data_IF_875550913481
#
_entry.id   IF_875550913481
#
_cell.length_a   1.000
_cell.length_b   1.000
_cell.length_c   1.000
_cell.angle_alpha   90.00
_cell.angle_beta   90.00
_cell.angle_gamma   90.00
#
_symmetry.space_group_name_H-M   'P 1'
#
loop_
_entity.id
_entity.type
_entity.pdbx_description
1 polymer ?
#
# COMPACT_ATOMS: atom_id res chain seq x y z
N UNK A 1 -26.08 -36.79 -22.10
CA UNK A 1 -24.34 -37.39 -22.41
C UNK A 1 -24.06 -35.95 -21.80
N UNK A 2 -23.80 -35.00 -23.00
CA UNK A 2 -23.20 -33.35 -23.01
C UNK A 2 -23.35 -32.88 -21.32
N UNK A 3 -25.02 -32.72 -21.38
CA UNK A 3 -24.84 -31.94 -19.73
C UNK A 3 -24.41 -32.54 -18.63
N UNK A 4 -24.39 -33.64 -18.58
CA UNK A 4 -23.65 -34.64 -17.27
C UNK A 4 -22.47 -34.46 -17.70
N UNK A 5 -21.84 -34.03 -18.37
CA UNK A 5 -20.25 -34.27 -18.32
C UNK A 5 -20.17 -32.62 -18.05
N UNK A 6 -20.34 -31.91 -18.81
CA UNK A 6 -20.44 -30.27 -18.93
C UNK A 6 -20.81 -29.79 -17.50
N UNK A 7 -21.59 -30.44 -16.30
CA UNK A 7 -22.31 -30.52 -15.34
C UNK A 7 -21.36 -30.67 -13.99
N UNK A 8 -20.56 -31.81 -14.74
CA UNK A 8 -19.68 -32.04 -13.54
C UNK A 8 -17.92 -31.49 -14.17
N UNK A 9 -17.64 -30.87 -15.02
CA UNK A 9 -17.00 -29.87 -15.46
C UNK A 9 -16.77 -28.46 -15.06
N UNK A 10 -17.93 -27.81 -14.82
CA UNK A 10 -18.69 -26.93 -14.52
C UNK A 10 -18.51 -26.83 -12.72
N UNK A 11 -18.74 -28.09 -12.00
CA UNK A 11 -18.46 -28.21 -10.46
C UNK A 11 -16.81 -28.28 -10.60
N UNK A 12 -16.47 -28.72 -10.98
CA UNK A 12 -14.85 -28.72 -10.94
C UNK A 12 -14.04 -27.64 -11.02
N UNK A 13 -14.59 -26.22 -12.07
CA UNK A 13 -13.94 -24.89 -11.91
C UNK A 13 -13.93 -24.49 -10.77
N UNK A 14 -12.59 -24.47 -10.59
CA UNK A 14 -12.55 -23.27 -9.02
C UNK A 14 -11.63 -21.81 -9.32
N UNK A 15 -11.58 -21.60 -10.74
CA UNK A 15 -10.74 -20.44 -10.90
C UNK A 15 -11.96 -19.74 -11.73
N UNK A 16 -12.55 -18.64 -11.26
CA UNK A 16 -13.31 -17.80 -11.21
C UNK A 16 -12.82 -16.46 -12.42
N UNK A 17 -14.05 -16.01 -12.95
CA UNK A 17 -13.42 -15.10 -14.19
C UNK A 17 -12.20 -15.67 -15.15
N UNK A 18 -12.65 -17.24 -15.97
CA UNK A 18 -11.34 -17.59 -16.70
C UNK A 18 -12.42 -18.34 -17.76
N UNK A 19 -11.32 -18.74 -19.13
CA UNK A 19 -11.28 -19.54 -19.97
C UNK A 19 -10.79 -20.61 -19.60
N UNK A 20 -11.91 -21.64 -20.10
CA UNK A 20 -11.17 -23.09 -20.47
C UNK A 20 -11.46 -23.55 -21.68
N UNK A 21 -10.89 -24.42 -21.82
CA UNK A 21 -10.80 -24.95 -23.93
C UNK A 21 -10.97 -26.49 -23.39
N UNK A 22 -12.42 -26.90 -24.01
CA UNK A 22 -12.52 -28.60 -24.34
C UNK A 22 -12.65 -28.79 -25.61
N UNK A 23 -12.86 -30.53 -25.96
CA UNK A 23 -12.50 -30.73 -27.61
C UNK A 23 -14.02 -30.32 -28.09
N UNK A 24 -15.19 -29.84 -27.59
CA UNK A 24 -16.65 -29.83 -28.36
C UNK A 24 -16.38 -28.35 -28.07
N UNK A 25 -16.44 -27.66 -27.07
CA UNK A 25 -17.02 -26.63 -26.47
C UNK A 25 -15.90 -25.75 -26.06
N UNK A 26 -15.97 -24.34 -25.70
CA UNK A 26 -15.31 -23.33 -24.81
C UNK A 26 -15.95 -22.80 -23.49
N UNK A 27 -15.56 -22.60 -22.80
CA UNK A 27 -16.11 -22.07 -21.34
C UNK A 27 -15.71 -20.93 -20.89
N UNK A 28 -16.17 -19.95 -20.58
CA UNK A 28 -15.81 -18.80 -20.39
C UNK A 28 -16.91 -18.12 -19.11
N UNK A 29 -16.68 -18.89 -18.08
CA UNK A 29 -16.75 -17.86 -17.00
C UNK A 29 -16.46 -17.10 -16.12
N UNK A 30 -17.76 -16.33 -15.38
CA UNK A 30 -17.66 -14.69 -14.96
C UNK A 30 -18.00 -14.94 -13.47
N UNK A 31 -18.03 -14.43 -12.87
CA UNK A 31 -18.32 -13.87 -11.13
C UNK A 31 -18.43 -12.56 -11.12
N UNK A 32 -19.86 -12.23 -11.83
CA UNK A 32 -20.78 -11.07 -11.35
C UNK A 32 -21.43 -10.94 -10.33
N UNK A 33 -20.64 -9.99 -9.60
CA UNK A 33 -21.10 -9.61 -7.94
C UNK A 33 -20.88 -10.64 -6.80
N UNK A 34 -21.25 -10.55 -5.93
CA UNK A 34 -21.38 -11.97 -4.73
C UNK A 34 -22.65 -12.47 -4.74
N UNK A 35 -22.24 -13.46 -5.69
CA UNK A 35 -23.22 -14.73 -5.83
C UNK A 35 -23.56 -15.06 -6.82
N UNK A 36 -23.51 -14.71 -8.51
CA UNK A 36 -24.21 -15.06 -9.35
C UNK A 36 -22.93 -15.58 -10.15
N UNK A 37 -22.91 -16.52 -10.40
CA UNK A 37 -21.72 -17.41 -11.57
C UNK A 37 -22.35 -17.27 -12.88
N UNK A 38 -22.13 -16.48 -13.89
CA UNK A 38 -22.49 -16.86 -15.18
C UNK A 38 -21.43 -17.47 -16.02
N UNK A 39 -22.22 -18.37 -17.13
CA UNK A 39 -21.12 -19.46 -17.54
C UNK A 39 -21.70 -19.04 -18.94
N UNK A 40 -21.09 -19.12 -19.89
CA UNK A 40 -20.67 -18.87 -21.13
C UNK A 40 -20.40 -19.95 -22.07
N UNK A 41 -21.29 -20.98 -22.84
CA UNK A 41 -20.94 -22.04 -23.43
C UNK A 41 -20.35 -21.33 -24.77
N UNK A 42 -19.40 -21.82 -25.72
CA UNK A 42 -18.94 -21.41 -27.22
C UNK A 42 -19.04 -22.86 -27.86
N UNK A 43 -19.91 -23.14 -28.72
CA UNK A 43 -20.26 -24.04 -29.39
C UNK A 43 -20.77 -23.69 -30.96
N UNK A 44 -20.28 -24.29 -32.13
CA UNK A 44 -20.31 -24.07 -33.06
C UNK A 44 -20.74 -22.60 -33.70
N UNK A 45 -20.03 -21.30 -33.66
CA UNK A 45 -20.00 -20.00 -33.31
C UNK A 45 -21.28 -19.44 -32.70
N UNK A 46 -21.22 -20.05 -32.11
CA UNK A 46 -22.76 -19.19 -30.93
C UNK A 46 -22.52 -19.35 -29.62
N UNK A 47 -23.05 -18.58 -28.56
CA UNK A 47 -22.86 -18.02 -27.12
C UNK A 47 -24.37 -19.29 -26.68
N UNK A 48 -24.21 -19.81 -25.73
CA UNK A 48 -24.95 -20.71 -24.58
C UNK A 48 -24.78 -19.79 -23.31
N UNK A 49 -25.98 -19.43 -22.46
CA UNK A 49 -25.80 -18.99 -21.33
C UNK A 49 -25.96 -20.42 -20.67
N UNK A 50 -25.51 -21.34 -19.78
CA UNK A 50 -25.48 -21.95 -18.81
C UNK A 50 -26.48 -21.70 -17.77
N UNK A 51 -27.88 -22.00 -17.71
CA UNK A 51 -28.61 -21.78 -16.45
C UNK A 51 -29.46 -22.67 -16.35
N UNK A 52 -29.66 -22.92 -15.10
CA UNK A 52 -30.78 -24.18 -14.58
C UNK A 52 -30.41 -25.68 -14.81
N UNK A 53 -29.51 -25.70 -15.14
CA UNK A 53 -28.91 -26.84 -15.95
C UNK A 53 -29.18 -27.01 -17.73
N UNK A 54 -29.56 -25.59 -18.01
CA UNK A 54 -30.05 -25.64 -19.87
C UNK A 54 -29.49 -24.64 -20.04
N UNK A 55 -29.08 -24.74 -21.76
CA UNK A 55 -28.33 -24.08 -22.35
C UNK A 55 -29.57 -23.42 -23.47
N UNK A 56 -29.49 -22.10 -23.02
CA UNK A 56 -30.04 -20.98 -23.75
C UNK A 56 -29.05 -20.30 -24.64
N UNK A 57 -29.61 -20.30 -26.09
CA UNK A 57 -29.38 -18.75 -26.92
C UNK A 57 -29.04 -17.98 -26.25
N UNK A 58 -27.81 -16.90 -26.45
CA UNK A 58 -27.55 -15.90 -25.72
C UNK A 58 -27.03 -15.40 -26.76
N UNK A 59 -27.35 -13.89 -27.09
CA UNK A 59 -26.93 -12.63 -27.69
C UNK A 59 -25.39 -12.28 -27.70
N UNK A 60 -24.62 -12.35 -28.91
CA UNK A 60 -23.30 -11.92 -28.85
C UNK A 60 -22.95 -10.18 -28.26
N UNK A 61 -24.55 -9.27 -28.69
CA UNK A 61 -24.34 -7.90 -27.99
C UNK A 61 -25.11 -8.21 -27.06
N UNK A 62 -25.57 -8.88 -26.20
CA UNK A 62 -25.58 -8.99 -24.74
C UNK A 62 -24.14 -9.49 -23.55
N UNK A 63 -23.37 -10.65 -24.31
CA UNK A 63 -22.24 -11.29 -23.84
C UNK A 63 -21.38 -9.68 -23.87
N UNK A 64 -21.17 -8.69 -25.14
CA UNK A 64 -20.26 -7.79 -24.85
C UNK A 64 -20.46 -6.81 -24.02
N UNK A 65 -22.10 -6.39 -23.43
CA UNK A 65 -22.79 -5.43 -22.73
C UNK A 65 -22.57 -6.03 -21.26
N UNK A 66 -22.36 -7.45 -21.06
CA UNK A 66 -21.87 -7.70 -19.81
C UNK A 66 -20.35 -7.62 -19.28
N UNK A 67 -19.39 -7.40 -20.73
CA UNK A 67 -18.52 -7.22 -20.00
C UNK A 67 -17.98 -5.69 -19.82
N UNK A 68 -18.93 -4.98 -21.07
CA UNK A 68 -18.61 -3.20 -20.77
C UNK A 68 -18.94 -2.84 -19.26
N UNK A 69 -20.13 -3.93 -18.54
CA UNK A 69 -20.39 -3.01 -17.44
C UNK A 69 -19.53 -3.70 -16.24
N UNK A 70 -18.89 -4.77 -16.39
CA UNK A 70 -17.82 -5.20 -15.88
C UNK A 70 -16.71 -4.00 -15.50
N UNK A 71 -16.45 -3.61 -16.53
CA UNK A 71 -15.34 -2.38 -17.37
C UNK A 71 -15.98 -1.16 -16.61
N UNK A 72 -16.82 -0.69 -16.84
CA UNK A 72 -17.55 0.36 -16.15
C UNK A 72 -17.15 0.54 -14.58
N UNK A 73 -18.14 -0.59 -13.93
CA UNK A 73 -17.93 -0.49 -12.40
C UNK A 73 -16.39 -0.84 -12.02
N UNK A 74 -15.50 -1.38 -12.21
CA UNK A 74 -14.27 -1.50 -11.90
C UNK A 74 -13.60 0.00 -12.03
N UNK A 75 -14.58 0.70 -13.52
CA UNK A 75 -13.26 1.86 -13.51
C UNK A 75 -13.77 2.86 -12.48
N UNK A 76 -15.00 3.48 -12.24
CA UNK A 76 -15.93 3.92 -11.48
C UNK A 76 -15.10 3.59 -10.26
N UNK A 77 -14.77 2.05 -9.78
CA UNK A 77 -14.32 2.00 -8.32
C UNK A 77 -12.65 2.88 -7.90
N UNK A 78 -11.76 2.15 -9.03
CA UNK A 78 -10.73 2.86 -9.44
C UNK A 78 -10.62 4.17 -9.32
N UNK A 79 -11.52 5.17 -10.31
CA UNK A 79 -11.66 6.16 -10.16
C UNK A 79 -12.04 7.26 -8.47
N UNK A 80 -12.77 6.07 -8.35
CA UNK A 80 -13.31 6.92 -6.51
C UNK A 80 -12.27 6.41 -5.83
N UNK A 81 -11.27 5.16 -5.75
CA UNK A 81 -9.98 5.35 -5.34
C UNK A 81 -8.42 6.12 -5.87
N UNK A 82 -8.52 6.73 -6.78
CA UNK A 82 -7.98 7.23 -7.17
C UNK A 82 -8.08 8.91 -6.74
N UNK A 83 -9.25 9.28 -6.67
CA UNK A 83 -9.36 10.53 -5.58
C UNK A 83 -9.08 10.55 -4.26
N UNK A 84 -9.56 9.45 -3.99
CA UNK A 84 -8.51 8.85 -2.69
C UNK A 84 -7.44 9.47 -2.00
N UNK A 85 -6.39 9.05 -3.31
CA UNK A 85 -4.87 8.82 -2.84
C UNK A 85 -5.06 10.39 -3.05
N UNK A 86 -5.39 10.97 -4.27
CA UNK A 86 -5.06 12.54 -4.65
C UNK A 86 -4.69 13.28 -3.46
N UNK A 87 -5.96 12.77 -2.56
CA UNK A 87 -6.64 13.72 -1.43
C UNK A 87 -5.50 13.51 -0.42
N UNK A 88 -4.96 12.40 -0.40
CA UNK A 88 -3.87 12.05 0.93
C UNK A 88 -2.74 12.40 0.95
N UNK A 89 -2.21 12.53 -0.73
CA UNK A 89 -0.71 13.15 -1.25
C UNK A 89 -0.66 14.51 -0.46
N UNK A 90 -1.95 15.44 -0.99
CA UNK A 90 -2.44 16.71 -0.65
C UNK A 90 -1.80 17.09 0.56
N UNK A 91 -3.14 16.15 1.47
CA UNK A 91 -2.61 16.16 3.23
C UNK A 91 -1.53 15.99 3.53
N UNK A 92 -0.92 15.28 3.29
CA UNK A 92 0.59 14.84 3.47
C UNK A 92 1.79 16.05 2.53
N UNK A 93 1.61 16.90 2.37
CA UNK A 93 2.36 17.94 1.51
C UNK A 93 1.61 19.10 2.20
N UNK A 94 0.68 19.08 2.82
CA UNK A 94 0.28 20.23 3.54
C UNK A 94 0.56 19.84 4.80
N UNK A 95 1.92 19.11 5.21
CA UNK A 95 2.21 18.66 6.29
C UNK A 95 0.77 18.15 7.92
N UNK A 96 -0.18 17.63 6.76
CA UNK A 96 -1.68 17.66 8.06
C UNK A 96 -1.57 16.55 8.82
N UNK A 97 -1.74 16.34 9.51
CA UNK A 97 -1.95 15.24 10.92
C UNK A 97 -2.87 14.42 10.38
N UNK A 98 -2.62 13.16 9.63
CA UNK A 98 -3.28 12.22 9.10
C UNK A 98 -4.28 11.17 10.19
N UNK A 99 -5.02 10.91 10.92
CA UNK A 99 -5.89 10.16 12.16
C UNK A 99 -6.33 9.03 11.11
N UNK A 100 -6.26 7.89 11.67
CA UNK A 100 -6.22 6.37 10.93
C UNK A 100 -5.42 5.97 9.85
N UNK A 101 -4.44 6.44 9.38
CA UNK A 101 -3.82 6.37 8.25
C UNK A 101 -2.96 4.68 8.03
N UNK A 102 -2.81 4.06 9.09
CA UNK A 102 -2.91 2.84 8.92
C UNK A 102 -4.12 1.78 8.26
N UNK A 103 -5.28 1.97 8.66
CA UNK A 103 -6.52 1.47 9.02
C UNK A 103 -7.30 1.80 7.15
N UNK A 104 -7.24 2.87 7.02
CA UNK A 104 -7.46 3.95 5.64
C UNK A 104 -6.32 3.04 4.43
N UNK A 105 -5.33 3.11 4.44
CA UNK A 105 -4.25 2.80 3.82
C UNK A 105 -4.64 1.18 3.73
N UNK A 106 -4.86 0.16 4.54
CA UNK A 106 -5.08 -1.01 4.52
C UNK A 106 -6.60 -1.21 3.86
N UNK A 107 -7.58 -0.73 4.13
CA UNK A 107 -8.95 -0.51 3.42
C UNK A 107 -8.64 -0.61 1.63
N UNK A 108 -8.16 0.60 1.30
CA UNK A 108 -7.34 1.20 -0.02
C UNK A 108 -6.34 -0.45 -0.75
N UNK A 109 -5.78 -0.94 -0.21
CA UNK A 109 -4.76 -1.91 -0.47
C UNK A 109 -5.83 -2.93 -0.98
N UNK A 110 -6.48 -3.17 0.12
CA UNK A 110 -7.38 -4.45 -0.15
C UNK A 110 -8.43 -4.39 -0.89
N UNK A 111 -8.80 -2.98 -1.32
CA UNK A 111 -10.03 -2.58 -2.43
C UNK A 111 -9.40 -2.82 -3.95
N UNK A 112 -8.07 -2.09 -4.03
CA UNK A 112 -7.09 -2.44 -5.05
C UNK A 112 -6.58 -3.16 -5.56
N UNK A 113 -6.30 -4.30 -4.77
CA UNK A 113 -6.14 -5.96 -4.87
C UNK A 113 -7.40 -6.65 -5.28
N UNK A 114 -8.76 -6.43 -5.10
CA UNK A 114 -9.53 -7.12 -5.27
C UNK A 114 -9.90 -6.38 -6.91
N UNK A 115 -10.11 -5.55 -7.35
CA UNK A 115 -9.91 -4.82 -8.24
C UNK A 115 -9.07 -5.40 -9.08
N UNK A 116 -7.70 -5.50 -8.79
CA UNK A 116 -6.58 -6.22 -9.55
C UNK A 116 -6.75 -7.20 -9.71
N UNK A 117 -7.06 -8.21 -9.07
CA UNK A 117 -7.78 -9.60 -9.19
C UNK A 117 -8.46 -9.64 -10.53
N UNK A 118 -9.86 -8.76 -10.56
CA UNK A 118 -10.69 -8.87 -10.78
C UNK A 118 -10.76 -8.52 -12.48
N UNK A 119 -10.00 -7.31 -12.66
CA UNK A 119 -9.59 -6.62 -13.77
C UNK A 119 -8.67 -8.00 -14.70
N UNK A 120 -7.32 -8.64 -14.23
CA UNK A 120 -6.12 -9.29 -14.26
C UNK A 120 -7.28 -10.50 -15.19
N UNK A 121 -7.30 -11.29 -14.65
CA UNK A 121 -8.47 -12.53 -14.37
C UNK A 121 -9.49 -12.24 -15.67
N UNK A 122 -10.13 -11.38 -15.92
CA UNK A 122 -11.08 -11.10 -17.07
C UNK A 122 -10.51 -10.88 -18.08
N UNK A 123 -9.14 -10.25 -18.06
CA UNK A 123 -8.41 -9.69 -19.18
C UNK A 123 -7.82 -10.84 -20.00
N UNK A 124 -7.18 -11.97 -18.90
CA UNK A 124 -6.92 -12.85 -19.29
C UNK A 124 -7.69 -14.18 -20.00
N UNK A 125 -8.85 -14.03 -19.47
CA UNK A 125 -10.04 -14.95 -20.25
C UNK A 125 -10.60 -14.10 -21.72
N UNK A 126 -10.54 -12.91 -21.75
CA UNK A 126 -11.09 -12.69 -23.11
C UNK A 126 -9.87 -12.18 -23.49
N UNK A 127 -8.79 -11.80 -23.45
CA UNK A 127 -7.31 -12.57 -24.40
C UNK A 127 -7.55 -13.78 -24.98
N UNK A 128 -8.12 -15.01 -24.18
CA UNK A 128 -7.98 -16.23 -24.67
C UNK A 128 -9.49 -16.25 -25.72
N UNK A 129 -10.12 -16.08 -24.99
CA UNK A 129 -11.81 -15.91 -26.03
C UNK A 129 -11.43 -15.13 -27.24
N UNK A 130 -10.63 -13.82 -27.54
CA UNK A 130 -10.20 -13.25 -28.47
C UNK A 130 -9.30 -14.20 -29.97
N UNK A 131 -8.54 -14.96 -29.21
CA UNK A 131 -7.66 -15.75 -29.97
C UNK A 131 -8.29 -17.11 -30.91
N UNK A 132 -9.43 -17.33 -29.74
CA UNK A 132 -10.14 -19.09 -30.26
C UNK A 132 -11.20 -18.51 -31.14
N UNK A 133 -12.28 -17.43 -30.60
CA UNK A 133 -13.73 -17.01 -31.26
C UNK A 133 -13.78 -15.70 -32.04
N UNK A 134 -13.35 -16.35 -33.35
CA UNK A 134 -13.41 -15.18 -34.07
C UNK A 134 -14.67 -14.56 -34.43
N UNK A 135 -15.58 -15.23 -34.48
CA UNK A 135 -17.11 -13.92 -34.82
C UNK A 135 -17.19 -13.41 -33.84
N UNK A 136 -16.07 -13.35 -32.76
CA UNK A 136 -16.65 -12.06 -31.56
C UNK A 136 -15.05 -11.44 -31.06
N UNK A 137 -14.35 -11.67 -32.10
CA UNK A 137 -12.96 -10.68 -32.71
C UNK A 137 -12.76 -9.56 -32.43
N UNK A 138 -13.70 -8.73 -33.28
CA UNK A 138 -14.01 -7.72 -33.42
C UNK A 138 -14.29 -6.66 -32.02
N UNK A 139 -15.37 -7.38 -31.44
CA UNK A 139 -16.05 -6.90 -30.41
C UNK A 139 -15.05 -6.58 -28.80
N UNK A 140 -14.31 -7.71 -28.65
CA UNK A 140 -13.22 -7.97 -27.74
C UNK A 140 -11.89 -7.28 -27.51
N UNK A 141 -11.94 -6.82 -28.83
CA UNK A 141 -10.57 -5.40 -29.19
C UNK A 141 -10.47 -4.93 -28.51
N UNK A 142 -11.23 -3.81 -28.45
CA UNK A 142 -11.83 -2.55 -27.94
C UNK A 142 -11.80 -3.06 -26.10
N UNK A 143 -12.03 -4.07 -25.89
CA UNK A 143 -12.65 -4.46 -24.39
C UNK A 143 -11.31 -4.94 -23.67
N UNK A 144 -10.33 -5.42 -24.07
CA UNK A 144 -9.37 -6.08 -23.85
C UNK A 144 -8.22 -4.52 -23.86
N UNK A 145 -8.40 -3.80 -24.77
CA UNK A 145 -7.73 -2.66 -24.50
C UNK A 145 -7.59 -2.04 -23.16
N UNK A 146 -9.27 -1.84 -22.90
CA UNK A 146 -9.31 -0.57 -21.63
C UNK A 146 -9.34 -1.20 -20.66
N UNK A 147 -9.80 -2.73 -20.73
CA UNK A 147 -9.30 -3.87 -19.80
C UNK A 147 -7.77 -4.14 -19.19
N UNK A 148 -6.81 -3.43 -20.23
CA UNK A 148 -5.42 -3.19 -20.22
C UNK A 148 -4.70 -2.36 -19.40
N UNK A 149 -5.25 -1.03 -20.06
CA UNK A 149 -5.13 0.45 -19.71
C UNK A 149 -5.64 0.39 -17.82
N UNK A 150 -6.86 -0.15 -17.58
CA UNK A 150 -7.61 -0.21 -16.82
C UNK A 150 -6.72 -1.00 -15.27
N UNK A 151 -6.11 -2.09 -15.75
CA UNK A 151 -4.90 -2.90 -15.39
C UNK A 151 -4.02 -2.37 -14.35
N UNK A 152 -3.56 -1.16 -15.78
CA UNK A 152 -2.13 -0.67 -14.95
C UNK A 152 -2.30 0.17 -14.81
N UNK A 153 -3.43 1.03 -14.30
CA UNK A 153 -3.70 2.26 -13.85
C UNK A 153 -3.63 2.12 -12.33
N UNK A 154 -4.66 0.87 -12.17
CA UNK A 154 -4.66 0.19 -10.96
C UNK A 154 -3.62 -0.08 -10.06
N UNK A 155 -2.43 -0.98 -10.99
CA UNK A 155 -0.95 -0.80 -10.37
C UNK A 155 -0.11 0.25 -10.18
N UNK A 156 -0.62 0.86 -11.36
CA UNK A 156 -0.01 2.57 -10.68
C UNK A 156 -0.50 3.35 -9.44
N UNK A 157 -1.68 2.93 -9.02
CA UNK A 157 -2.51 3.35 -8.04
C UNK A 157 -1.75 2.53 -6.31
N UNK A 158 -1.53 1.27 -6.52
CA UNK A 158 -0.90 0.61 -6.02
C UNK A 158 0.17 1.09 -5.35
N UNK A 159 1.05 1.42 -6.14
CA UNK A 159 2.36 2.09 -6.14
C UNK A 159 2.66 2.96 -5.54
N UNK A 160 1.77 4.02 -5.96
CA UNK A 160 1.18 5.15 -5.54
C UNK A 160 1.12 5.12 -3.82
N UNK A 161 0.07 4.34 -3.45
CA UNK A 161 -0.45 4.51 -2.59
C UNK A 161 0.62 3.45 -1.24
N UNK A 162 1.66 2.92 -1.84
CA UNK A 162 2.81 2.27 -1.18
C UNK A 162 3.60 2.94 -1.13
N UNK A 163 4.21 4.36 -2.03
CA UNK A 163 5.01 5.08 -1.92
C UNK A 163 4.28 6.11 -0.72
N UNK A 164 3.31 6.40 -0.61
CA UNK A 164 2.80 7.28 0.55
C UNK A 164 2.85 6.73 1.92
N UNK A 165 2.52 4.70 2.01
CA UNK A 165 2.93 4.58 3.44
C UNK A 165 4.48 4.46 3.93
N UNK A 166 5.37 4.36 2.68
CA UNK A 166 6.71 4.23 2.74
C UNK A 166 7.40 5.88 3.32
N UNK A 167 6.74 7.09 3.00
CA UNK A 167 7.12 8.22 2.97
C UNK A 167 6.77 8.37 4.66
N UNK A 168 5.55 8.13 5.04
CA UNK A 168 5.03 8.53 6.39
C UNK A 168 6.01 7.67 7.13
N UNK A 169 6.25 6.03 7.07
CA UNK A 169 6.81 5.42 7.73
C UNK A 169 8.30 6.42 8.27
N UNK A 170 8.75 6.37 7.14
CA UNK A 170 10.18 7.26 7.13
C UNK A 170 10.10 8.55 7.95
N UNK A 171 9.39 9.41 7.36
CA UNK A 171 8.86 10.48 8.41
C UNK A 171 8.95 10.13 9.73
N UNK A 172 7.75 9.11 10.08
CA UNK A 172 7.64 8.80 11.55
C UNK A 172 9.19 8.12 12.40
N UNK A 173 9.89 7.30 11.31
CA UNK A 173 11.07 6.57 11.71
C UNK A 173 11.96 7.75 12.40
N UNK A 174 12.24 9.03 11.52
CA UNK A 174 13.12 10.29 12.07
C UNK A 174 12.87 10.83 12.81
N UNK A 175 11.10 11.31 13.07
CA UNK A 175 11.00 11.51 14.13
C UNK A 175 11.45 10.80 15.59
N UNK A 176 11.03 9.56 15.32
CA UNK A 176 11.72 8.46 16.76
C UNK A 176 12.49 8.96 16.72
N UNK A 177 13.41 8.57 16.18
CA UNK A 177 14.92 8.87 15.70
C UNK A 177 15.70 10.04 16.41
N UNK A 178 15.30 11.51 16.32
CA UNK A 178 14.94 12.72 16.90
C UNK A 178 15.16 12.42 18.35
N UNK A 179 13.63 11.81 18.90
CA UNK A 179 12.65 11.58 20.14
C UNK A 179 14.12 10.80 20.93
N UNK A 180 14.74 9.52 20.59
CA UNK A 180 15.60 9.20 21.22
C UNK A 180 16.99 9.59 21.31
N UNK A 181 17.49 10.39 20.09
CA UNK A 181 18.24 11.12 20.28
C UNK A 181 18.69 12.21 21.60
N UNK A 182 17.69 13.09 21.37
CA UNK A 182 17.51 13.85 22.13
C UNK A 182 17.36 13.01 23.97
N UNK A 183 16.51 11.83 24.37
CA UNK A 183 16.52 11.08 25.66
C UNK A 183 17.50 10.50 26.17
N UNK A 184 18.58 10.44 25.01
CA UNK A 184 19.88 10.14 25.46
C UNK A 184 20.76 11.05 25.51
N UNK A 185 20.83 12.02 24.63
CA UNK A 185 21.83 13.45 25.45
C UNK A 185 21.23 13.94 27.17
N UNK A 186 20.16 13.36 27.28
CA UNK A 186 19.21 14.42 28.51
C UNK A 186 19.83 13.10 29.62
N UNK A 187 19.76 11.62 28.81
CA UNK A 187 20.38 10.76 29.82
C UNK A 187 22.15 10.23 30.22
N UNK A 188 23.07 10.63 28.63
CA UNK A 188 24.13 11.24 28.84
C UNK A 188 24.77 12.19 30.02
N UNK A 189 23.90 13.87 30.64
CA UNK A 189 24.10 13.96 31.17
C UNK A 189 23.74 13.90 32.94
N UNK A 190 22.46 13.85 33.22
CA UNK A 190 21.56 13.37 34.13
C UNK A 190 22.49 11.50 34.99
N UNK A 191 23.15 10.97 33.92
CA UNK A 191 23.71 10.20 35.17
C UNK A 191 24.83 10.06 35.60
N UNK A 192 25.50 10.36 35.11
CA UNK A 192 27.00 11.10 35.73
C UNK A 192 26.26 11.90 36.81
N UNK A 193 25.66 12.81 36.83
CA UNK A 193 25.14 13.72 37.64
C UNK A 193 24.67 13.04 39.16
N UNK A 194 23.40 12.19 38.57
CA UNK A 194 22.96 11.19 39.61
C UNK A 194 23.92 10.18 39.99
N UNK A 195 24.74 9.68 39.84
CA UNK A 195 25.72 9.02 40.03
C UNK A 195 26.53 9.66 41.36
N UNK A 196 27.21 10.86 40.71
CA UNK A 196 27.66 12.04 42.25
C UNK A 196 26.80 12.26 43.07
N UNK A 197 25.33 12.58 42.85
CA UNK A 197 24.66 13.20 44.03
C UNK A 197 24.31 11.55 44.19
N UNK A 198 24.09 10.29 44.23
CA UNK A 198 23.48 9.20 44.86
C UNK A 198 25.08 9.37 45.67
N UNK A 199 26.40 9.27 45.40
CA UNK A 199 27.50 8.72 45.72
C UNK A 199 27.37 9.39 47.21
N UNK A 200 27.44 10.69 47.15
CA UNK A 200 27.35 11.89 48.08
C UNK A 200 26.54 11.91 48.81
N UNK A 201 24.57 11.26 49.00
CA UNK A 201 24.10 10.77 49.56
C UNK A 201 23.76 9.81 50.17
N UNK A 202 25.00 8.96 49.80
CA UNK A 202 24.74 7.16 50.79
C UNK A 202 25.28 7.56 52.51
N UNK A 203 24.46 6.76 53.29
CA UNK A 203 24.04 6.64 54.70
C UNK A 203 25.72 6.05 55.44
N UNK A 204 27.06 6.13 54.47
CA UNK A 204 28.16 5.70 54.85
C UNK A 204 29.16 6.66 55.05
N UNK A 205 30.00 6.11 56.63
CA UNK A 205 31.04 6.48 57.08
C UNK A 205 32.60 6.85 56.40
N UNK A 206 32.86 8.15 57.07
CA UNK A 206 34.30 8.32 55.37
C UNK A 206 34.05 8.41 54.32
N UNK A 207 32.91 9.01 53.95
CA UNK A 207 32.97 9.79 52.22
C UNK A 207 33.72 10.59 51.90
N UNK A 208 34.24 10.63 50.81
CA UNK A 208 35.37 11.26 50.00
C UNK A 208 34.74 12.73 50.41
N UNK A 209 35.85 13.73 50.49
CA UNK A 209 35.48 15.43 51.05
C UNK A 209 34.19 15.73 52.11
N UNK A 210 33.85 14.66 53.37
CA UNK A 210 32.64 14.62 54.32
C UNK A 210 33.72 15.75 55.16
N UNK A 211 34.91 15.44 55.53
CA UNK A 211 35.60 16.28 56.80
C UNK A 211 36.21 17.50 56.20
N UNK A 212 35.82 17.99 54.97
CA UNK A 212 36.30 18.94 54.34
C UNK A 212 35.48 20.36 54.30
N UNK A 213 35.64 21.38 54.73
CA UNK A 213 34.72 22.63 55.34
C UNK A 213 34.14 23.14 54.04
N UNK A 214 35.02 22.81 52.65
CA UNK A 214 34.68 23.49 51.27
C UNK A 214 33.89 22.16 50.45
N UNK A 215 34.01 20.97 51.42
CA UNK A 215 33.89 19.84 50.58
C UNK A 215 32.40 20.07 49.50
N UNK A 216 31.20 20.72 49.95
CA UNK A 216 30.03 20.66 48.94
C UNK A 216 30.44 21.69 47.83
N UNK A 217 31.30 22.74 48.30
CA UNK A 217 31.80 23.70 46.74
C UNK A 217 32.96 22.84 45.80
N UNK A 218 33.47 22.27 46.24
CA UNK A 218 34.41 20.97 45.29
C UNK A 218 33.01 20.40 44.76
N UNK A 219 32.42 19.28 45.06
CA UNK A 219 31.67 18.31 44.64
C UNK A 219 30.42 19.57 43.68
N UNK A 220 30.20 20.73 43.58
CA UNK A 220 29.35 21.92 42.94
C UNK A 220 29.97 22.20 41.49
N UNK A 221 31.76 22.59 41.63
CA UNK A 221 32.55 22.82 40.82
C UNK A 221 32.56 21.92 39.71
N UNK A 222 32.81 20.85 40.50
CA UNK A 222 33.01 19.09 39.33
C UNK A 222 31.85 19.02 39.04
N UNK A 223 30.42 19.13 38.92
CA UNK A 223 29.06 19.07 38.37
C UNK A 223 29.52 19.84 37.60
N UNK A 224 29.60 21.28 37.86
CA UNK A 224 29.31 22.34 36.93
C UNK A 224 30.44 22.37 35.64
N UNK A 225 31.42 22.04 35.95
CA UNK A 225 32.49 21.35 35.14
C UNK A 225 32.50 20.35 33.85
N UNK A 226 31.71 19.30 34.88
CA UNK A 226 31.45 17.94 33.65
C UNK A 226 30.44 18.39 33.03
N UNK A 227 29.19 19.61 33.17
CA UNK A 227 28.06 19.52 32.64
C UNK A 227 28.42 20.88 31.11
N UNK A 228 29.74 21.64 31.74
CA UNK A 228 30.18 22.66 30.82
C UNK A 228 30.96 21.84 29.48
N UNK A 229 31.87 20.41 29.74
CA UNK A 229 32.56 19.75 28.95
C UNK A 229 31.57 18.99 28.31
N UNK A 230 30.34 18.74 28.78
CA UNK A 230 29.56 18.25 27.41
C UNK A 230 28.65 18.66 26.75
N UNK A 231 28.32 19.75 27.58
CA UNK A 231 27.92 21.08 26.34
C UNK A 231 28.72 21.75 24.98
N UNK A 232 30.08 21.83 25.08
CA UNK A 232 30.91 21.87 24.52
C UNK A 232 30.99 20.65 23.27
N UNK A 233 30.76 19.66 23.87
CA UNK A 233 31.26 18.39 22.79
C UNK A 233 30.06 18.30 21.58
N UNK A 234 29.04 18.95 22.47
CA UNK A 234 27.57 18.83 21.79
C UNK A 234 27.60 20.00 21.00
N UNK A 235 28.46 20.91 21.11
CA UNK A 235 28.17 22.17 19.94
C UNK A 235 29.23 21.89 18.68
N UNK A 236 30.14 21.04 19.34
CA UNK A 236 31.51 21.33 17.66
C UNK A 236 31.28 19.43 17.73
N UNK A 237 30.19 19.41 17.65
CA UNK A 237 29.88 17.94 16.67
C UNK A 237 29.53 17.88 15.51
N UNK A 238 30.55 17.54 14.62
CA UNK A 238 29.66 18.01 12.82
C UNK A 238 28.04 17.64 12.49
N UNK A 239 27.29 18.24 12.28
CA UNK A 239 26.26 17.19 11.82
C UNK A 239 26.35 17.77 10.04
N UNK A 240 27.43 16.28 9.44
CA UNK A 240 27.04 16.28 7.93
C UNK A 240 25.37 15.96 7.34
N UNK A 241 24.74 16.72 7.36
CA UNK A 241 23.26 16.49 6.35
C UNK A 241 23.94 16.96 4.82
N UNK A 242 23.52 16.13 4.07
CA UNK A 242 23.80 16.34 2.84
C UNK A 242 22.52 16.66 1.58
N UNK A 243 22.33 17.87 1.31
CA UNK A 243 21.28 18.72 0.69
C UNK A 243 21.51 18.08 -0.89
N UNK A 244 20.16 17.43 -0.65
CA UNK A 244 20.17 17.18 -2.35
C UNK A 244 18.79 18.56 -3.22
N UNK A 245 18.80 19.61 -2.65
CA UNK A 245 18.38 20.58 -3.31
C UNK A 245 19.21 21.61 -4.60
N UNK A 246 19.04 20.22 -5.54
CA UNK A 246 19.27 20.74 -6.61
C UNK A 246 18.55 21.73 -7.52
N UNK A 247 17.23 22.00 -6.85
CA UNK A 247 16.37 22.32 -7.99
C UNK A 247 16.00 23.73 -7.11
N UNK A 248 16.64 24.44 -6.55
CA UNK A 248 16.39 25.59 -5.54
C UNK A 248 17.07 26.57 -6.13
N UNK A 249 16.20 27.11 -7.59
CA UNK A 249 16.58 27.90 -8.87
C UNK A 249 16.90 29.32 -7.72
N UNK A 250 18.04 29.66 -7.36
CA UNK A 250 18.11 31.17 -6.99
C UNK A 250 17.36 32.13 -7.74
N UNK A 251 16.20 32.58 -7.02
CA UNK A 251 15.86 33.82 -7.37
C UNK A 251 16.89 35.12 -6.97
N UNK A 252 17.37 35.38 -7.96
CA UNK A 252 18.46 36.62 -8.03
C UNK A 252 17.34 37.70 -7.60
N UNK A 253 17.57 38.47 -6.89
CA UNK A 253 16.71 39.80 -6.70
C UNK A 253 17.66 40.37 -7.65
N UNK A 254 17.27 40.91 -8.45
CA UNK A 254 17.76 42.29 -9.37
C UNK A 254 17.26 43.57 -8.54
#
# INVERSE_FOLDING_TARGET
MLNDTLKQIINNINISNAYYEFDEFDVFMLDIAKNSRNIFIFKDNQIFEYKDENLILFSNAEFIAILKEILQNEKEKNNTINLSIEKREELILENKKVKNFLTKYFILKVKLGKSSKIVSSVLEACKICHSKQHFIKKNLKTIILNLAILERSIKDNIARLEGIYTYINTARSEKINKNIYFLSIISAIFLPLNLIVGFFGMNTKNLFLSENEYGTYYVLTTILVIFFILFLWYQFKDKKELDLDEFSVKKKKK
#
